data_IF_000385953039
#
_entry.id   IF_000385953039
#
_cell.length_a   1.000
_cell.length_b   1.000
_cell.length_c   1.000
_cell.angle_alpha   90.00
_cell.angle_beta   90.00
_cell.angle_gamma   90.00
#
_symmetry.space_group_name_H-M   'P 1'
#
loop_
_entity.id
_entity.type
_entity.pdbx_description
1 polymer ?
#
# COMPACT_ATOMS: atom_id res chain seq x y z
N UNK A 1 -16.41 -14.43 -12.43
CA UNK A 1 -16.33 -13.73 -12.27
C UNK A 1 -16.78 -12.35 -11.85
N UNK A 2 -17.24 -12.27 -10.52
CA UNK A 2 -18.82 -10.69 -10.81
C UNK A 2 -17.38 -10.07 -11.50
N UNK A 3 -18.50 -9.12 -12.30
CA UNK A 3 -17.70 -7.78 -12.67
C UNK A 3 -17.47 -6.89 -11.52
N UNK A 4 -16.15 -6.55 -11.50
CA UNK A 4 -15.51 -5.84 -10.38
C UNK A 4 -15.61 -4.42 -10.43
N UNK A 5 -15.88 -4.03 -12.03
CA UNK A 5 -16.41 -2.69 -12.80
C UNK A 5 -17.51 -2.29 -12.05
N UNK A 6 -18.36 -2.93 -11.61
CA UNK A 6 -19.88 -2.59 -11.49
C UNK A 6 -19.94 -2.06 -9.91
N UNK A 7 -18.68 -2.43 -9.16
CA UNK A 7 -18.67 -1.99 -7.69
C UNK A 7 -17.49 -1.35 -7.26
N UNK A 8 -16.72 -0.71 -8.42
CA UNK A 8 -15.22 -0.13 -8.44
C UNK A 8 -14.93 0.65 -9.75
N UNK A 9 -15.04 2.05 -8.67
CA UNK A 9 -14.44 2.99 -9.75
C UNK A 9 -12.98 3.49 -9.59
N UNK A 10 -11.97 3.47 -10.75
CA UNK A 10 -10.92 4.40 -10.21
C UNK A 10 -10.46 5.52 -11.09
N UNK A 11 -9.83 6.10 -9.70
CA UNK A 11 -9.53 7.68 -9.97
C UNK A 11 -8.73 7.95 -9.91
N UNK A 12 -7.97 9.09 -10.69
CA UNK A 12 -6.61 9.83 -10.68
C UNK A 12 -5.60 8.45 -11.56
N UNK A 13 -6.17 7.92 -12.46
CA UNK A 13 -5.12 7.12 -12.99
C UNK A 13 -3.73 7.35 -13.94
N UNK A 14 -3.92 8.45 -14.34
CA UNK A 14 -2.83 8.95 -14.93
C UNK A 14 -1.36 9.25 -13.74
N UNK A 15 -1.53 9.41 -12.22
CA UNK A 15 -0.76 9.13 -11.17
C UNK A 15 0.22 7.65 -11.21
N UNK A 16 -0.59 6.66 -11.98
CA UNK A 16 0.18 5.18 -11.67
C UNK A 16 0.69 5.06 -13.30
N UNK A 17 -0.23 5.97 -14.44
CA UNK A 17 0.37 5.07 -15.24
C UNK A 17 1.55 6.00 -16.16
N UNK A 18 1.71 7.21 -15.67
CA UNK A 18 2.66 8.13 -16.07
C UNK A 18 4.13 7.59 -15.18
N UNK A 19 3.90 6.48 -14.17
CA UNK A 19 4.70 6.09 -13.31
C UNK A 19 5.64 4.96 -14.53
N UNK A 20 7.10 5.03 -15.19
CA UNK A 20 8.37 4.14 -15.85
C UNK A 20 8.07 2.92 -15.79
N UNK A 21 7.79 1.61 -16.51
CA UNK A 21 7.51 0.50 -16.35
C UNK A 21 8.74 -0.12 -15.78
N UNK A 22 10.10 0.40 -15.56
CA UNK A 22 10.95 0.05 -15.19
C UNK A 22 11.35 0.76 -13.88
N UNK A 23 10.32 1.42 -13.85
CA UNK A 23 10.99 2.10 -11.97
C UNK A 23 10.39 1.17 -10.98
N UNK A 24 9.11 0.88 -11.22
CA UNK A 24 8.03 0.58 -9.84
C UNK A 24 7.79 1.55 -9.12
N UNK A 25 7.53 1.64 -8.13
CA UNK A 25 6.40 2.72 -7.25
C UNK A 25 6.14 1.23 -5.90
N UNK A 26 6.09 2.51 -4.62
CA UNK A 26 5.30 1.95 -3.95
C UNK A 26 4.01 2.67 -3.57
N UNK A 27 3.20 1.59 -3.44
CA UNK A 27 1.67 1.97 -3.31
C UNK A 27 1.46 2.06 -1.41
N UNK A 28 1.35 3.19 -0.96
CA UNK A 28 0.86 2.87 0.37
C UNK A 28 -0.35 3.62 0.68
N UNK A 29 -0.73 2.15 1.11
CA UNK A 29 -1.84 1.43 1.65
C UNK A 29 -2.82 1.88 2.91
N UNK A 30 -3.95 1.90 2.85
CA UNK A 30 -4.18 2.02 4.37
C UNK A 30 -5.80 1.07 5.05
N UNK A 31 -5.78 0.56 5.82
CA UNK A 31 -6.93 -0.35 6.12
C UNK A 31 -8.77 0.64 6.01
N UNK A 32 -8.39 0.68 5.23
CA UNK A 32 -9.92 1.46 4.69
C UNK A 32 -10.75 1.12 3.65
N UNK A 33 -12.03 1.26 3.63
CA UNK A 33 -13.25 0.26 3.38
C UNK A 33 -13.12 -1.03 2.99
N UNK A 34 -13.02 -1.52 1.72
CA UNK A 34 -13.38 -2.76 1.26
C UNK A 34 -11.63 -3.38 0.89
N UNK A 35 -10.96 -3.21 2.12
CA UNK A 35 -9.07 -3.14 1.38
C UNK A 35 -9.21 -4.37 0.75
N UNK A 36 -9.84 -5.69 0.89
CA UNK A 36 -9.49 -6.69 0.37
C UNK A 36 -9.51 -6.67 -1.31
N UNK A 37 -10.45 -5.67 -1.79
CA UNK A 37 -10.42 -5.71 -2.70
C UNK A 37 -8.97 -5.02 -3.67
N UNK A 38 -8.26 -4.50 -2.73
CA UNK A 38 -6.83 -3.86 -3.57
C UNK A 38 -5.90 -4.90 -4.13
N UNK A 39 -6.11 -6.09 -3.42
CA UNK A 39 -5.63 -7.67 -3.92
C UNK A 39 -5.85 -7.97 -5.69
N UNK A 40 -6.96 -7.57 -5.96
CA UNK A 40 -7.79 -7.55 -7.03
C UNK A 40 -7.11 -6.36 -7.96
N UNK A 41 -5.97 -5.70 -7.72
CA UNK A 41 -5.40 -4.18 -8.12
C UNK A 41 -4.80 -4.58 -9.38
N UNK A 42 -4.24 -5.51 -9.47
CA UNK A 42 -3.34 -6.25 -10.82
C UNK A 42 -4.26 -6.22 -12.09
N UNK A 43 -5.73 -6.75 -12.20
CA UNK A 43 -6.47 -7.29 -13.41
C UNK A 43 -7.38 -5.70 -13.23
N UNK A 44 -7.58 -4.74 -12.18
CA UNK A 44 -8.04 -3.18 -12.86
C UNK A 44 -7.31 -2.27 -12.87
N UNK A 45 -6.12 -2.09 -12.79
CA UNK A 45 -4.85 -1.06 -13.29
C UNK A 45 -4.84 -1.54 -15.00
N UNK A 46 -4.79 -0.43 -15.89
CA UNK A 46 -4.91 -0.74 -17.21
C UNK A 46 -3.44 -0.51 -17.31
N UNK A 47 -2.15 -1.03 -16.50
CA UNK A 47 -1.06 -1.20 -16.34
C UNK A 47 -0.32 -1.98 -16.60
N UNK A 48 0.79 -2.31 -17.31
CA UNK A 48 1.41 -3.89 -17.65
C UNK A 48 2.46 -3.77 -16.26
N UNK A 49 2.32 -3.22 -15.44
CA UNK A 49 3.42 -3.36 -13.67
C UNK A 49 3.02 -4.10 -13.11
N UNK A 50 3.65 -5.20 -12.69
CA UNK A 50 3.09 -6.11 -11.62
C UNK A 50 2.65 -5.64 -10.61
N UNK A 51 1.68 -6.44 -10.12
CA UNK A 51 1.30 -5.60 -8.62
C UNK A 51 1.81 -6.58 -7.41
N UNK A 52 2.41 -6.02 -6.54
CA UNK A 52 2.19 -7.20 -5.37
C UNK A 52 2.14 -6.08 -3.69
N UNK A 53 2.24 -7.06 -2.61
CA UNK A 53 1.92 -6.37 -1.58
C UNK A 53 2.46 -7.29 -0.63
N UNK A 54 3.17 -6.43 0.27
CA UNK A 54 4.02 -6.74 1.46
C UNK A 54 2.67 -7.61 2.58
N UNK A 55 2.66 -8.94 3.40
CA UNK A 55 2.07 -8.99 4.01
C UNK A 55 2.24 -9.61 5.40
N UNK A 56 1.41 -9.74 6.50
CA UNK A 56 1.76 -10.73 7.70
C UNK A 56 1.33 -11.95 7.79
N UNK A 57 2.33 -13.29 7.50
CA UNK A 57 1.66 -14.97 7.23
C UNK A 57 0.74 -14.65 9.05
N UNK A 58 -0.26 -15.44 8.37
CA UNK A 58 -0.90 -15.83 9.88
C UNK A 58 -0.58 -17.24 10.46
N UNK A 59 -0.62 -17.25 12.06
CA UNK A 59 -0.71 -18.57 12.83
C UNK A 59 -0.69 -19.61 12.11
N UNK A 60 -1.82 -19.92 11.62
CA UNK A 60 -1.95 -21.41 10.74
C UNK A 60 -1.39 -21.43 9.45
N UNK A 61 -0.24 -22.17 9.30
CA UNK A 61 -0.19 -22.43 7.72
C UNK A 61 -1.51 -22.67 6.92
N UNK A 62 -2.18 -23.85 7.04
CA UNK A 62 -3.44 -23.99 6.23
C UNK A 62 -3.94 -23.07 5.93
N UNK A 63 -4.33 -22.20 6.75
CA UNK A 63 -5.43 -20.62 6.59
C UNK A 63 -4.47 -20.04 5.63
N UNK A 64 -3.08 -19.39 6.12
CA UNK A 64 -2.37 -18.87 5.53
C UNK A 64 -2.19 -18.72 4.20
N UNK A 65 -1.90 -20.15 3.81
CA UNK A 65 -1.66 -20.82 2.37
C UNK A 65 -3.19 -20.55 1.63
N UNK A 66 -4.65 -20.92 2.62
CA UNK A 66 -5.56 -20.13 1.40
C UNK A 66 -6.29 -18.98 1.17
N UNK A 67 -5.46 -18.01 2.29
CA UNK A 67 -6.04 -16.79 2.20
C UNK A 67 -5.06 -16.21 1.35
N UNK A 68 -3.58 -16.68 1.07
CA UNK A 68 -2.61 -16.20 0.22
C UNK A 68 -2.90 -16.86 -1.42
N UNK A 69 -3.74 -17.58 -1.21
CA UNK A 69 -3.92 -18.00 -2.45
C UNK A 69 -5.31 -17.33 -3.02
N UNK A 70 -6.24 -16.56 -2.52
CA UNK A 70 -7.12 -15.68 -2.49
C UNK A 70 -6.90 -14.81 -2.81
N UNK A 71 -5.90 -14.04 -2.49
CA UNK A 71 -5.24 -13.02 -2.65
C UNK A 71 -4.48 -12.74 -3.97
N UNK A 72 -3.77 -13.87 -4.15
CA UNK A 72 -3.00 -13.98 -5.24
C UNK A 72 -3.50 -14.44 -6.80
N UNK A 73 -5.17 -14.81 -6.45
CA UNK A 73 -6.59 -15.16 -7.54
C UNK A 73 -6.05 -14.09 -8.50
N UNK A 74 -5.71 -13.08 -8.52
CA UNK A 74 -5.99 -11.14 -9.29
C UNK A 74 -4.38 -11.39 -9.69
N UNK A 75 -3.50 -12.18 -9.85
CA UNK A 75 -2.47 -12.21 -10.61
C UNK A 75 -1.61 -11.07 -9.68
N UNK A 76 -1.64 -10.59 -8.64
CA UNK A 76 -1.40 -9.91 -7.39
C UNK A 76 -0.06 -10.83 -6.69
N UNK A 77 1.20 -10.37 -6.02
CA UNK A 77 2.05 -11.15 -6.07
C UNK A 77 2.04 -11.23 -4.21
N UNK A 78 2.11 -11.86 -3.49
CA UNK A 78 2.35 -11.22 -1.54
C UNK A 78 3.67 -11.78 -1.70
N UNK A 79 4.55 -11.09 -0.79
CA UNK A 79 5.79 -11.05 -0.49
C UNK A 79 5.26 -10.91 1.58
N UNK A 80 5.85 -12.35 2.47
CA UNK A 80 6.01 -12.14 3.58
C UNK A 80 6.89 -11.32 4.16
N UNK A 81 6.66 -10.38 5.33
CA UNK A 81 7.20 -9.39 6.15
C UNK A 81 8.59 -10.04 6.25
N UNK A 82 8.43 -11.33 6.89
CA UNK A 82 9.49 -12.17 7.15
C UNK A 82 10.66 -12.89 6.58
N UNK A 83 10.10 -13.36 5.36
CA UNK A 83 11.16 -13.86 4.16
C UNK A 83 11.15 -13.16 2.72
N UNK A 84 10.18 -12.58 2.61
CA UNK A 84 9.84 -11.44 1.34
C UNK A 84 10.48 -10.50 0.95
N UNK A 85 10.68 -10.01 2.03
CA UNK A 85 11.60 -8.42 1.86
C UNK A 85 12.69 -8.55 0.60
N UNK A 86 13.49 -9.21 0.40
CA UNK A 86 14.36 -9.03 -0.27
C UNK A 86 14.05 -9.88 -2.39
N UNK A 87 12.49 -10.73 -1.87
CA UNK A 87 11.74 -10.69 -3.22
C UNK A 87 11.15 -9.59 -3.74
N UNK A 88 10.69 -8.96 -2.83
CA UNK A 88 9.87 -7.49 -2.93
C UNK A 88 10.98 -6.20 -2.89
N UNK A 89 12.11 -6.17 -2.99
CA UNK A 89 12.96 -5.52 -3.76
C UNK A 89 13.26 -5.68 -5.06
N UNK A 90 13.61 -7.09 -5.09
CA UNK A 90 14.06 -7.56 -7.02
C UNK A 90 12.35 -7.16 -7.79
N UNK A 91 11.22 -7.79 -6.99
CA UNK A 91 10.36 -7.18 -7.54
C UNK A 91 10.13 -5.71 -7.90
N UNK A 92 9.84 -5.03 -7.04
CA UNK A 92 10.47 -3.31 -7.25
C UNK A 92 11.19 -3.11 -8.33
N UNK A 93 12.74 -3.64 -8.27
CA UNK A 93 13.60 -3.21 -9.04
C UNK A 93 13.35 -3.75 -10.48
N UNK A 94 12.38 -4.34 -10.60
CA UNK A 94 12.04 -4.90 -12.01
C UNK A 94 10.39 -4.26 -12.59
N UNK A 95 10.37 -2.92 -11.76
CA UNK A 95 9.01 -2.19 -12.35
C UNK A 95 7.67 -2.38 -11.32
N UNK A 96 8.23 -3.36 -10.72
CA UNK A 96 6.97 -3.87 -9.79
C UNK A 96 6.19 -2.58 -9.13
N UNK A 97 5.14 -2.53 -8.76
CA UNK A 97 4.13 -1.80 -8.06
C UNK A 97 3.76 -2.84 -6.56
N UNK A 98 4.27 -2.26 -5.76
CA UNK A 98 4.49 -2.52 -4.37
C UNK A 98 3.57 -2.47 -3.18
N UNK A 99 2.58 -2.79 -2.82
CA UNK A 99 1.71 -2.20 -1.42
C UNK A 99 1.97 -3.18 -0.40
N UNK A 100 1.94 -1.51 0.03
CA UNK A 100 2.18 -1.48 1.85
C UNK A 100 1.41 -0.79 2.58
N UNK A 101 0.45 -1.89 3.43
CA UNK A 101 -0.54 -0.84 4.45
C UNK A 101 0.34 -0.85 5.46
N UNK A 102 0.30 0.78 5.68
CA UNK A 102 1.12 1.52 6.78
C UNK A 102 0.22 1.95 8.15
N UNK A 103 -1.01 2.35 8.22
CA UNK A 103 -1.87 2.61 9.06
C UNK A 103 -1.84 2.04 10.25
N UNK A 104 -0.75 0.98 10.79
CA UNK A 104 -1.16 0.06 11.87
C UNK A 104 0.12 0.07 12.87
N UNK A 105 -0.35 0.53 13.96
CA UNK A 105 1.17 0.10 14.85
C UNK A 105 1.78 -1.08 14.88
N UNK A 106 3.12 -0.48 14.46
CA UNK A 106 4.49 -1.35 14.52
C UNK A 106 5.31 -2.15 15.02
N UNK A 107 4.75 -1.91 16.65
CA UNK A 107 5.44 -2.20 17.34
C UNK A 107 6.80 -1.90 17.77
N UNK A 108 7.86 -2.40 18.54
CA UNK A 108 9.34 -2.51 18.58
C UNK A 108 9.94 -2.40 17.31
N UNK A 109 9.31 -2.32 15.96
CA UNK A 109 10.17 -2.50 14.53
C UNK A 109 9.62 -1.47 13.90
N UNK A 110 9.07 -0.84 14.02
CA UNK A 110 8.41 1.11 13.65
C UNK A 110 9.48 1.92 13.86
N UNK A 111 9.24 2.93 13.22
CA UNK A 111 9.73 4.21 13.94
C UNK A 111 8.83 5.00 15.12
N UNK A 112 9.20 5.33 16.49
CA UNK A 112 8.60 6.18 17.02
C UNK A 112 8.27 7.33 16.68
N UNK A 113 6.85 8.28 16.73
CA UNK A 113 6.64 8.81 16.07
C UNK A 113 4.89 9.71 16.70
N UNK A 114 4.90 10.54 16.73
CA UNK A 114 3.19 11.05 16.38
C UNK A 114 2.44 11.01 15.70
N UNK A 115 1.38 10.36 15.35
CA UNK A 115 -0.04 10.08 15.04
C UNK A 115 -1.11 10.54 15.46
N UNK A 116 -1.68 12.07 14.69
CA UNK A 116 -2.19 12.70 15.37
C UNK A 116 -2.12 13.07 16.36
N UNK A 117 -1.08 13.70 16.90
CA UNK A 117 -0.81 14.25 18.16
C UNK A 117 -0.61 13.11 19.28
N UNK A 118 -1.07 11.65 19.27
CA UNK A 118 -0.56 10.93 19.83
C UNK A 118 0.53 9.79 19.38
N UNK A 119 1.65 9.29 20.52
CA UNK A 119 2.49 8.59 20.28
C UNK A 119 2.47 7.22 19.87
N UNK A 120 2.65 7.10 18.80
CA UNK A 120 2.57 5.90 17.89
C UNK A 120 4.06 5.31 17.47
N UNK A 121 3.72 4.06 16.93
CA UNK A 121 5.40 3.19 15.58
C UNK A 121 4.72 2.92 14.29
N UNK A 122 5.10 3.71 13.40
CA UNK A 122 4.91 3.31 11.84
C UNK A 122 5.95 2.84 11.42
N UNK A 123 5.45 1.90 10.38
CA UNK A 123 6.24 1.03 9.88
C UNK A 123 7.53 1.86 8.52
N UNK A 124 9.24 2.18 9.01
CA UNK A 124 9.48 2.57 7.84
C UNK A 124 10.02 2.13 6.80
N UNK A 125 9.11 1.17 6.65
CA UNK A 125 9.61 0.18 4.78
C UNK A 125 9.08 0.86 3.90
N UNK A 126 8.14 1.37 3.65
CA UNK A 126 7.80 2.64 2.43
C UNK A 126 9.29 3.45 2.09
N UNK A 127 9.44 4.46 2.94
CA UNK A 127 10.40 5.23 3.18
C UNK A 127 11.97 4.95 2.48
N UNK A 128 11.91 3.53 3.10
CA UNK A 128 13.48 3.27 3.31
C UNK A 128 13.57 2.06 1.94
N UNK A 129 11.97 2.02 1.29
CA UNK A 129 12.49 1.00 0.19
C UNK A 129 12.27 1.75 -1.31
N UNK A 130 11.38 3.25 -0.91
CA UNK A 130 11.51 4.59 -2.00
C UNK A 130 12.64 5.39 -2.28
N UNK A 131 13.39 5.24 -1.17
CA UNK A 131 14.79 5.73 -0.74
C UNK A 131 16.03 5.05 -2.04
N UNK A 132 16.07 3.51 -1.14
CA UNK A 132 16.93 2.58 -1.89
C UNK A 132 16.80 2.35 -3.40
N UNK A 133 15.42 2.72 -3.63
CA UNK A 133 15.22 2.17 -5.17
C UNK A 133 14.77 3.40 -6.17
N UNK A 134 15.32 4.30 -5.74
CA UNK A 134 14.74 6.02 -6.44
C UNK A 134 13.71 5.93 -6.93
N UNK A 135 12.42 5.25 -6.30
CA UNK A 135 11.31 5.44 -6.59
C UNK A 135 9.79 6.24 -6.17
N UNK A 136 8.81 6.47 -6.93
CA UNK A 136 7.68 7.54 -6.32
C UNK A 136 7.13 6.36 -5.18
N UNK A 137 6.53 7.05 -4.31
CA UNK A 137 5.84 6.60 -3.35
C UNK A 137 4.49 6.63 -3.95
N UNK A 138 3.39 6.51 -3.91
CA UNK A 138 1.85 6.57 -4.60
C UNK A 138 1.14 5.89 -3.59
N UNK A 139 0.56 7.35 -2.53
CA UNK A 139 -1.13 6.90 -1.62
C UNK A 139 -2.02 6.12 -2.66
N UNK A 140 -2.77 5.59 -2.13
CA UNK A 140 -3.74 4.49 -2.84
C UNK A 140 -4.91 4.74 -1.42
N UNK A 141 -6.36 5.56 -1.92
CA UNK A 141 -7.25 5.28 -1.06
C UNK A 141 -8.54 4.57 -1.71
N UNK A 142 -9.45 3.99 -0.78
CA UNK A 142 -10.45 3.05 -1.19
C UNK A 142 -11.87 3.67 -0.18
N UNK A 143 -12.04 4.49 -1.00
CA UNK A 143 -13.47 5.41 -0.49
C UNK A 143 -14.68 4.37 -0.92
N UNK A 144 -15.54 4.91 0.44
CA UNK A 144 -16.83 3.78 0.34
C UNK A 144 -17.64 4.80 -0.36
N UNK A 145 -18.40 4.99 -1.68
CA UNK A 145 -19.21 5.86 -2.33
C UNK A 145 -20.95 5.68 -1.82
N UNK A 146 -21.01 4.46 -1.71
CA UNK A 146 -22.01 3.89 -1.13
C UNK A 146 -22.47 2.12 -1.28
N UNK A 147 -23.09 1.48 -0.22
CA UNK A 147 -23.48 0.19 0.42
C UNK A 147 -23.05 -0.50 -1.03
N UNK A 148 -21.99 -1.62 -0.94
CA UNK A 148 -21.33 -2.17 -1.92
C UNK A 148 -20.61 -1.76 -3.15
N UNK A 149 -20.23 -0.30 -3.05
CA UNK A 149 -19.13 0.95 -4.31
C UNK A 149 -18.20 1.27 -3.32
N UNK A 150 -17.14 1.33 -4.39
CA UNK A 150 -16.05 2.17 -3.99
C UNK A 150 -15.60 2.60 -4.68
N UNK A 151 -14.71 3.43 -4.32
CA UNK A 151 -13.95 4.34 -5.30
C UNK A 151 -11.95 3.90 -4.91
N UNK A 152 -11.28 3.57 -6.06
CA UNK A 152 -10.35 3.44 -5.48
C UNK A 152 -9.35 4.53 -6.20
N UNK A 153 -8.74 5.69 -5.51
CA UNK A 153 -7.82 6.46 -6.02
C UNK A 153 -6.75 6.79 -6.10
N UNK A 154 -5.32 7.07 -6.88
CA UNK A 154 -4.65 7.16 -6.97
C UNK A 154 -3.68 8.50 -6.74
N UNK A 155 -3.64 8.71 -5.24
CA UNK A 155 -3.17 10.00 -5.06
C UNK A 155 -1.26 10.54 -5.92
N UNK A 156 -1.36 11.45 -6.03
CA UNK A 156 -0.26 12.47 -6.50
C UNK A 156 1.08 11.38 -6.15
N UNK A 157 2.00 11.22 -6.99
CA UNK A 157 3.22 10.54 -6.71
C UNK A 157 3.71 11.55 -5.91
N UNK A 158 4.57 10.51 -4.53
CA UNK A 158 5.66 11.54 -3.73
C UNK A 158 7.03 11.22 -3.96
N UNK A 159 8.12 12.01 -4.46
CA UNK A 159 9.42 11.57 -4.80
C UNK A 159 10.04 12.01 -3.46
N UNK A 160 10.80 11.09 -2.82
CA UNK A 160 11.30 11.53 -1.58
C UNK A 160 12.60 12.12 -2.35
N UNK A 161 13.11 12.99 -1.37
CA UNK A 161 15.08 13.13 -1.80
C UNK A 161 16.30 12.52 -1.58
N UNK A 162 16.87 12.18 -2.39
CA UNK A 162 18.02 11.09 -2.06
C UNK A 162 18.50 11.26 -0.53
N UNK A 163 18.17 13.37 -0.31
CA UNK A 163 19.44 13.88 0.53
C UNK A 163 18.99 13.53 2.13
N UNK A 164 17.81 13.16 1.94
CA UNK A 164 16.92 12.89 2.80
C UNK A 164 17.25 11.90 3.86
N UNK A 165 17.46 11.66 5.12
CA UNK A 165 17.45 9.92 5.60
C UNK A 165 16.03 9.22 6.09
N UNK A 166 16.14 8.33 6.37
CA UNK A 166 15.13 7.39 6.26
C UNK A 166 14.09 7.87 7.38
N UNK A 167 14.30 8.53 8.42
CA UNK A 167 13.64 9.13 9.92
C UNK A 167 12.81 10.25 8.87
N UNK A 168 13.49 11.59 8.36
CA UNK A 168 13.21 12.09 7.99
C UNK A 168 12.03 11.56 6.93
N UNK A 169 12.42 11.04 6.14
CA UNK A 169 12.04 10.36 4.93
C UNK A 169 9.88 9.81 5.42
N UNK A 170 9.94 9.06 6.57
CA UNK A 170 9.01 8.55 6.94
C UNK A 170 8.05 9.39 7.97
N UNK A 171 8.91 10.64 8.68
CA UNK A 171 7.71 11.95 9.07
C UNK A 171 7.17 12.49 8.25
N UNK A 172 7.86 12.92 6.52
CA UNK A 172 6.76 13.17 5.58
C UNK A 172 5.70 12.17 4.99
N UNK A 173 6.08 11.04 4.87
CA UNK A 173 4.80 9.88 4.77
C UNK A 173 4.02 9.95 6.06
N UNK A 174 4.24 9.61 7.33
CA UNK A 174 3.13 10.06 8.27
C UNK A 174 2.52 11.13 7.90
N UNK A 175 3.07 12.68 7.77
CA UNK A 175 2.00 13.52 7.39
C UNK A 175 0.99 13.57 6.35
N UNK A 176 1.75 12.66 4.71
CA UNK A 176 0.69 12.41 4.39
C UNK A 176 -0.36 11.25 4.68
N UNK A 177 0.23 10.60 5.76
CA UNK A 177 -0.72 9.33 6.34
C UNK A 177 -2.14 10.38 7.06
N UNK A 178 -2.01 11.41 7.89
CA UNK A 178 -2.32 11.96 8.73
C UNK A 178 -3.37 13.02 7.52
N UNK A 179 -3.04 13.47 6.94
CA UNK A 179 -4.05 14.20 5.61
C UNK A 179 -5.25 13.50 5.22
N UNK A 180 -4.60 12.36 4.69
CA UNK A 180 -5.57 10.66 4.34
C UNK A 180 -6.40 10.72 4.94
N UNK A 181 -5.76 9.80 6.07
CA UNK A 181 -6.91 9.68 7.55
C UNK A 181 -7.81 10.51 8.19
N UNK A 182 -7.31 12.24 8.02
CA UNK A 182 -8.15 13.13 8.47
C UNK A 182 -9.39 13.25 7.53
N UNK A 183 -8.81 13.12 5.90
CA UNK A 183 -9.95 13.51 4.54
C UNK A 183 -10.84 12.37 4.52
N UNK A 184 -10.56 11.38 4.74
CA UNK A 184 -11.35 9.47 4.28
C UNK A 184 -11.60 8.81 5.73
N UNK A 185 -11.57 10.24 6.89
CA UNK A 185 -11.78 9.31 8.46
C UNK A 185 -13.07 8.12 8.25
N UNK A 186 -14.18 8.46 7.70
CA UNK A 186 -15.17 7.84 7.75
C UNK A 186 -14.83 6.26 7.25
N UNK A 187 -13.86 5.93 6.60
CA UNK A 187 -13.74 4.44 5.63
C UNK A 187 -12.40 3.81 6.19
N UNK A 188 -11.78 4.47 7.18
CA UNK A 188 -10.58 4.18 8.18
C UNK A 188 -11.19 3.02 8.60
N UNK A 189 -9.87 2.13 9.24
CA UNK A 189 -10.21 1.00 10.19
C UNK A 189 -9.71 1.69 11.64
N UNK A 190 -9.96 2.08 12.43
CA UNK A 190 -9.98 2.82 13.48
C UNK A 190 -9.81 1.66 14.83
N UNK A 191 -10.34 0.23 14.53
CA UNK A 191 -10.05 -0.53 15.37
C UNK A 191 -9.12 -1.62 16.03
N UNK A 192 -8.02 -0.49 15.66
CA UNK A 192 -6.28 -1.35 15.94
C UNK A 192 -6.02 -0.79 17.45
N UNK A 193 -5.55 -1.81 18.05
CA UNK A 193 -4.66 -1.86 19.56
C UNK A 193 -2.86 -1.27 18.88
#
# INVERSE_FOLDING_TARGET
>A
HRNIEHILTLADLQNIENVPKEQGAILLLFHMGNWEILTKMHELIPNENPVGGMYRPLKNPLIDNHVKKQRESGGSQLFSRKRGLIMAQKFLKKGGFLGILCDQYSGRAGLKTKLFGAESSITPLPAILALKHQCPVIPVTLETLSPGRWEMRFHKPIQLSPQIDKVEATHLLVKVMENIMHTYSRDIFWLHD
#
